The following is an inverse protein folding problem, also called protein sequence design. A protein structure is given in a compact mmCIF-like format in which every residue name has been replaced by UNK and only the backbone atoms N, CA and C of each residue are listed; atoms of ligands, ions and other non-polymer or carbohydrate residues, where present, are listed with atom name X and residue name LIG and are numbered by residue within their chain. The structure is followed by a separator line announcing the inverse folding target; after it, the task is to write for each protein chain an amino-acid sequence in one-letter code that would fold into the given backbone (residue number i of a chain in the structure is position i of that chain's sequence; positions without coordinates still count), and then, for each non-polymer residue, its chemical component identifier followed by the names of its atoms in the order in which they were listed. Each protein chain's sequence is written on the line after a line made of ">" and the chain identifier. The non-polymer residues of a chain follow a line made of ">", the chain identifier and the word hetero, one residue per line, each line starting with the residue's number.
data_IF_127666204122
#
_entry.id   IF_127666204122
#
_cell.length_a   1.000
_cell.length_b   1.000
_cell.length_c   1.000
_cell.angle_alpha   90.00
_cell.angle_beta   90.00
_cell.angle_gamma   90.00
#
_symmetry.space_group_name_H-M   'P 1'
#
loop_
_entity.id
_entity.type
_entity.pdbx_description
1 polymer ?
#
# COMPACT_ATOMS: atom_id res chain seq x y z
N UNK A 1 10.49 -3.06 10.68
CA UNK A 1 11.08 -3.04 8.87
C UNK A 1 11.73 -4.07 8.04
N UNK A 2 12.85 -4.36 8.65
CA UNK A 2 13.55 -5.67 8.05
C UNK A 2 12.44 -6.81 7.45
N UNK A 3 11.89 -7.19 8.35
CA UNK A 3 10.95 -8.25 7.79
C UNK A 3 9.84 -8.18 6.50
N UNK A 4 9.60 -7.11 6.62
CA UNK A 4 8.80 -6.47 5.74
C UNK A 4 9.39 -6.28 4.16
N UNK A 5 10.68 -6.38 4.63
CA UNK A 5 11.92 -5.44 3.21
C UNK A 5 12.61 -6.53 2.39
N UNK A 6 12.21 -7.70 3.35
CA UNK A 6 12.78 -9.11 2.96
C UNK A 6 11.26 -9.81 1.89
N UNK A 7 10.28 -9.20 2.74
CA UNK A 7 8.86 -10.00 2.01
C UNK A 7 8.50 -9.05 0.97
N UNK A 8 9.19 -8.00 0.90
CA UNK A 8 9.42 -7.25 -0.93
C UNK A 8 10.10 -7.56 -1.43
N UNK A 9 11.41 -7.99 -1.34
CA UNK A 9 12.28 -8.20 -2.14
C UNK A 9 11.64 -10.06 -2.64
N UNK A 10 11.18 -10.87 -1.90
CA UNK A 10 11.06 -12.45 -2.03
C UNK A 10 9.73 -11.88 -3.01
N UNK A 11 8.82 -11.09 -2.69
CA UNK A 11 7.38 -11.23 -3.63
C UNK A 11 6.32 -11.81 -2.56
N UNK A 12 7.07 -12.08 -0.82
CA UNK A 12 6.11 -12.54 0.04
C UNK A 12 4.70 -12.16 0.56
N UNK A 13 3.80 -11.59 -0.25
CA UNK A 13 2.83 -11.10 0.18
C UNK A 13 2.16 -11.60 1.49
N UNK A 14 1.63 -13.20 2.00
CA UNK A 14 0.95 -13.63 2.64
C UNK A 14 1.58 -13.29 3.91
N UNK A 15 3.29 -13.28 3.97
CA UNK A 15 3.93 -13.50 5.31
C UNK A 15 3.99 -11.89 5.63
N UNK A 16 3.92 -11.05 4.71
CA UNK A 16 4.29 -9.23 5.33
C UNK A 16 2.90 -9.36 5.32
N UNK A 17 1.58 -9.67 4.91
CA UNK A 17 0.10 -9.40 5.46
C UNK A 17 0.23 -9.99 7.23
N UNK A 18 -0.05 -11.16 7.65
CA UNK A 18 0.18 -11.54 8.66
C UNK A 18 1.57 -10.75 9.44
N UNK A 19 2.42 -10.32 9.00
CA UNK A 19 3.60 -9.20 9.63
C UNK A 19 2.86 -8.41 10.62
N UNK A 20 1.86 -7.45 9.55
CA UNK A 20 1.46 -6.32 9.19
C UNK A 20 0.06 -6.28 9.98
N UNK A 21 -0.40 -7.62 10.28
CA UNK A 21 -1.61 -7.66 11.21
C UNK A 21 -1.09 -7.79 12.58
N UNK A 22 -0.33 -8.74 12.56
CA UNK A 22 0.59 -9.44 14.05
C UNK A 22 0.85 -7.59 14.39
N UNK A 23 1.61 -6.61 13.72
CA UNK A 23 1.73 -5.47 14.45
C UNK A 23 0.67 -4.27 15.03
N UNK A 24 -0.69 -4.95 14.32
CA UNK A 24 -1.68 -4.09 14.58
C UNK A 24 -2.48 -4.72 15.86
N UNK A 25 -2.00 -6.08 16.04
CA UNK A 25 -3.23 -6.59 17.19
C UNK A 25 -2.31 -6.77 18.20
N UNK A 26 -0.37 -6.62 18.52
CA UNK A 26 -0.12 -6.95 19.72
C UNK A 26 1.33 -6.45 19.56
N UNK A 27 1.80 -5.85 18.58
CA UNK A 27 2.71 -5.27 18.22
C UNK A 27 3.00 -3.61 18.32
N UNK A 28 4.26 -3.08 18.23
CA UNK A 28 4.22 -1.84 17.52
C UNK A 28 3.90 -1.06 16.69
N UNK A 29 2.76 0.12 16.72
CA UNK A 29 2.31 0.74 15.47
C UNK A 29 2.54 0.44 14.17
N UNK A 30 2.37 -0.12 13.05
CA UNK A 30 2.55 0.39 12.16
C UNK A 30 2.67 1.64 11.64
N UNK A 31 4.16 2.20 10.84
CA UNK A 31 4.37 3.34 10.41
C UNK A 31 3.90 2.92 8.78
N UNK A 32 3.86 4.54 8.02
CA UNK A 32 3.81 4.70 6.85
C UNK A 32 5.42 3.50 5.96
N UNK A 33 5.83 3.66 6.47
CA UNK A 33 6.94 2.62 6.13
C UNK A 33 6.51 1.33 5.70
N UNK A 34 6.08 0.81 6.89
CA UNK A 34 5.76 -0.79 7.09
C UNK A 34 5.05 -1.00 5.56
N UNK A 35 3.99 -0.18 6.06
CA UNK A 35 2.66 0.01 4.52
C UNK A 35 3.36 -0.29 3.22
N UNK A 36 4.10 0.98 3.26
CA UNK A 36 5.27 0.79 1.58
C UNK A 36 5.37 0.03 1.23
N UNK A 37 6.57 -0.79 2.06
CA UNK A 37 6.88 -2.07 1.88
C UNK A 37 6.06 -3.40 1.75
N UNK A 38 5.24 -3.47 2.54
CA UNK A 38 4.23 -4.37 1.99
C UNK A 38 3.19 -4.05 0.50
N UNK A 39 3.27 -2.97 -0.04
CA UNK A 39 2.43 -2.47 -0.98
C UNK A 39 3.69 -2.66 -2.22
N UNK A 40 4.81 -2.87 -1.61
CA UNK A 40 5.90 -2.95 -2.77
C UNK A 40 6.00 -4.69 -3.02
N UNK A 41 5.87 -5.10 -2.12
CA UNK A 41 5.46 -6.65 -1.86
C UNK A 41 4.67 -7.04 -2.84
N UNK A 42 3.24 -6.30 -2.68
CA UNK A 42 2.11 -6.68 -3.61
C UNK A 42 2.24 -6.55 -4.99
N UNK A 43 2.72 -4.88 -5.19
CA UNK A 43 3.10 -4.87 -6.70
C UNK A 43 4.51 -5.77 -7.42
N UNK A 44 5.17 -6.27 -6.45
CA UNK A 44 6.55 -7.53 -7.09
C UNK A 44 5.71 -8.94 -7.63
N UNK A 45 4.66 -8.89 -6.48
CA UNK A 45 3.69 -10.34 -6.62
C UNK A 45 2.38 -9.83 -7.72
N UNK A 46 2.49 -9.36 -8.05
CA UNK A 46 1.36 -8.29 -9.27
C UNK A 46 -0.52 -8.57 -8.40
N UNK A 47 -0.12 -8.55 -6.92
CA UNK A 47 -1.21 -8.74 -6.28
C UNK A 47 -1.66 -6.95 -5.79
N UNK A 48 -2.37 -7.05 -7.04
CA UNK A 48 -2.67 -5.29 -6.85
C UNK A 48 -4.33 -5.10 -6.27
N UNK A 49 -5.12 -6.00 -6.01
CA UNK A 49 -6.31 -5.60 -5.23
C UNK A 49 -6.01 -5.95 -3.78
N UNK A 50 -4.64 -6.62 -3.19
CA UNK A 50 -4.32 -7.00 -1.93
C UNK A 50 -3.62 -5.57 -1.51
N UNK A 51 -2.84 -4.47 -2.39
CA UNK A 51 -2.52 -3.88 -2.19
C UNK A 51 -3.47 -2.60 -2.37
N UNK A 52 -4.85 -2.62 -2.83
CA UNK A 52 -5.66 -1.56 -3.01
C UNK A 52 -7.13 -1.90 -1.41
N UNK A 53 -6.53 -2.79 -1.18
CA UNK A 53 -7.36 -3.40 0.16
C UNK A 53 -6.89 -2.54 1.33
N UNK A 54 -5.24 -2.72 1.46
CA UNK A 54 -4.65 -2.75 2.56
C UNK A 54 -4.71 -1.07 2.48
N UNK A 55 -4.53 -0.21 0.75
CA UNK A 55 -4.54 1.37 1.16
C UNK A 55 -5.78 1.73 1.57
N UNK A 56 -7.10 0.90 1.03
CA UNK A 56 -8.18 1.81 2.01
C UNK A 56 -8.31 1.45 3.30
N UNK A 57 -7.99 0.50 3.75
CA UNK A 57 -7.78 0.04 5.49
C UNK A 57 -7.14 1.16 5.86
N UNK A 58 -5.97 1.94 5.49
CA UNK A 58 -4.87 2.37 6.12
C UNK A 58 -6.01 4.22 6.25
N UNK A 59 -6.67 4.30 4.51
CA UNK A 59 -7.69 5.68 4.42
C UNK A 59 -8.78 5.58 5.56
N UNK A 60 -9.23 4.39 6.18
CA UNK A 60 -10.68 4.29 6.38
C UNK A 60 -10.18 4.29 8.02
N UNK A 61 -10.82 5.31 8.94
CA UNK A 61 -10.55 5.52 10.03
C UNK A 61 -11.25 4.73 11.11
N UNK A 62 -11.95 3.91 10.72
CA UNK A 62 -12.69 3.12 11.44
C UNK A 62 -11.40 1.70 11.53
N UNK A 63 -10.96 1.50 11.27
CA UNK A 63 -9.77 0.31 11.07
C UNK A 63 -8.86 0.70 12.30
N UNK A 64 -8.45 -0.48 12.93
CA UNK A 64 -7.09 0.16 13.76
C UNK A 64 -5.70 0.78 13.05
N UNK A 65 -5.63 0.19 11.76
CA UNK A 65 -4.35 1.34 11.47
C UNK A 65 -5.18 2.64 10.51
N UNK A 66 -6.19 3.09 10.53
CA UNK A 66 -7.09 4.11 10.06
C UNK A 66 -6.19 4.97 10.61
N UNK A 67 -5.21 6.02 11.29
CA UNK A 67 -4.79 6.99 11.80
C UNK A 67 -3.78 6.69 10.75
N UNK A 68 -3.12 5.91 10.09
CA UNK A 68 -1.94 6.62 9.02
C UNK A 68 -1.92 7.12 8.03
N UNK A 69 -1.81 7.82 7.75
CA UNK A 69 -1.79 8.94 7.00
C UNK A 69 -1.26 8.35 5.23
N UNK A 70 -1.63 7.81 4.35
CA UNK A 70 -1.06 7.31 3.35
C UNK A 70 -0.08 8.41 2.57
N UNK A 71 0.63 7.97 2.60
CA UNK A 71 1.48 8.71 1.51
C UNK A 71 1.88 8.57 0.01
N UNK A 72 2.14 9.77 -0.70
CA UNK A 72 2.12 9.61 -1.84
C UNK A 72 2.75 8.67 -2.71
N UNK A 73 3.83 7.81 -2.31
CA UNK A 73 4.26 6.44 -2.68
C UNK A 73 3.44 5.70 -2.15
N UNK A 74 2.50 5.67 -1.26
CA UNK A 74 1.43 4.25 -1.20
C UNK A 74 0.48 4.36 -2.40
N UNK A 75 -0.11 5.59 -2.82
CA UNK A 75 -0.78 5.73 -3.84
C UNK A 75 0.14 5.44 -4.82
N UNK A 76 1.30 5.84 -5.51
CA UNK A 76 1.99 5.15 -6.55
C UNK A 76 1.99 4.37 -7.14
N UNK A 77 2.46 3.27 -5.73
CA UNK A 77 2.72 1.68 -5.85
C UNK A 77 1.28 1.10 -6.20
N UNK A 78 0.38 0.91 -5.82
CA UNK A 78 -1.21 0.80 -5.73
C UNK A 78 -0.95 1.35 -7.26
N UNK A 79 -1.13 2.11 -7.68
CA UNK A 79 -1.35 2.92 -9.15
C UNK A 79 -0.75 1.99 -10.37
N UNK A 80 0.72 1.53 -9.97
CA UNK A 80 1.48 0.99 -10.56
C UNK A 80 1.09 -0.50 -10.53
N UNK A 81 0.38 -1.27 -9.47
CA UNK A 81 0.55 -2.37 -9.27
C UNK A 81 -0.88 -2.79 -10.28
N UNK A 82 -1.89 -1.47 -10.70
CA UNK A 82 -3.00 -1.78 -10.95
C UNK A 82 -2.71 -1.47 -12.73
N UNK A 83 -1.72 -1.02 -12.65
CA UNK A 83 -1.63 -0.82 -14.39
C UNK A 83 -0.58 -1.32 -15.24
N UNK A 84 0.01 -2.49 -14.30
CA UNK A 84 0.77 -3.83 -14.36
C UNK A 84 -0.27 -5.07 -14.48
N UNK A 85 -1.50 -4.78 -14.22
CA UNK A 85 -2.55 -5.72 -13.73
C UNK A 85 -2.76 -5.68 -15.10
N UNK A 86 -2.89 -4.35 -15.78
CA UNK A 86 -4.20 -3.87 -16.55
C UNK A 86 -4.91 -3.39 -16.52
N UNK A 87 -5.31 -3.12 -15.27
CA UNK A 87 -6.46 -2.18 -14.40
C UNK A 87 -6.55 -1.04 -14.75
N UNK A 88 -6.12 -0.08 -15.71
CA UNK A 88 -6.20 0.95 -15.91
C UNK A 88 -7.61 1.75 -15.34
N UNK A 89 -8.60 1.72 -15.58
CA UNK A 89 -9.79 2.15 -14.61
C UNK A 89 -10.03 2.51 -13.51
N UNK A 90 -8.91 1.75 -12.63
CA UNK A 90 -8.35 1.50 -10.84
C UNK A 90 -7.95 1.86 -10.68
N UNK A 91 -6.94 2.22 -11.47
CA UNK A 91 -5.48 2.97 -11.46
C UNK A 91 -6.20 4.63 -11.73
N UNK A 92 -6.54 4.93 -12.57
CA UNK A 92 -7.43 6.27 -12.76
C UNK A 92 -8.68 6.67 -11.51
N UNK A 93 -9.08 5.75 -11.04
CA UNK A 93 -9.79 6.34 -9.32
C UNK A 93 -8.98 6.09 -8.62
N UNK A 94 -8.27 5.74 -8.50
CA UNK A 94 -6.52 5.67 -7.36
C UNK A 94 -6.23 7.00 -7.91
N UNK A 95 -5.48 7.84 -8.75
CA UNK A 95 -5.02 9.06 -9.03
C UNK A 95 -6.00 10.24 -8.94
N UNK A 96 -7.33 10.21 -9.02
CA UNK A 96 -8.46 11.04 -9.10
C UNK A 96 -8.59 10.99 -7.23
N UNK A 97 -8.58 10.07 -6.95
CA UNK A 97 -8.66 9.94 -5.03
C UNK A 97 -7.59 10.33 -4.57
N UNK A 98 -6.30 10.37 -4.38
CA UNK A 98 -4.87 11.15 -4.43
C UNK A 98 -4.94 12.55 -4.58
N UNK A 99 -5.33 13.11 -6.11
CA UNK A 99 -6.12 14.27 -6.12
C UNK A 99 -6.83 15.56 -5.19
N UNK A 100 -7.89 14.35 -4.82
CA UNK A 100 -8.76 14.75 -3.84
C UNK A 100 -8.60 14.78 -2.82
N UNK A 101 -7.76 14.12 -2.41
CA UNK A 101 -7.08 13.93 -1.10
C UNK A 101 -5.94 14.98 -0.63
N UNK A 102 -5.94 16.17 -1.49
CA UNK A 102 -4.68 16.82 -1.27
C UNK A 102 -3.35 16.65 -1.26
N UNK A 103 -3.14 15.43 -1.56
CA UNK A 103 -1.98 14.56 -1.24
C UNK A 103 -1.52 14.79 -3.39
N UNK A 104 -0.15 16.24 -2.95
CA UNK A 104 -0.03 15.94 -4.87
C UNK A 104 0.91 15.26 -5.08
N UNK A 105 0.73 14.25 -6.10
CA UNK A 105 1.75 13.33 -6.76
C UNK A 105 2.94 13.88 -6.86
N UNK A 106 3.94 13.20 -6.44
CA UNK A 106 5.31 14.11 -6.59
C UNK A 106 5.50 12.82 -7.75
N UNK A 107 5.90 14.35 -9.11
CA UNK A 107 6.78 13.75 -10.28
C UNK A 107 7.70 12.63 -10.33
N UNK A 108 7.60 11.86 -10.09
CA UNK A 108 8.25 10.22 -10.50
C UNK A 108 7.06 9.15 -10.99
N UNK A 109 6.65 9.85 -11.95
CA UNK A 109 5.78 8.41 -13.01
C UNK A 109 5.98 9.36 -14.64
N UNK A 110 7.21 8.87 -15.26
CA UNK A 110 7.72 8.79 -16.61
C UNK A 110 8.25 7.21 -16.48
#
# INVERSE_FOLDING_TARGET
>A
NAVLDACARAGEVDRAEAWLRTMLAEGPKPNVVSFTSFLHACCNADDARRAESWLIAMTDASEPCGGVEPNAICYNVVIHACAKAGEIDRAADWIRRMADGNCKPTVNSY
#
